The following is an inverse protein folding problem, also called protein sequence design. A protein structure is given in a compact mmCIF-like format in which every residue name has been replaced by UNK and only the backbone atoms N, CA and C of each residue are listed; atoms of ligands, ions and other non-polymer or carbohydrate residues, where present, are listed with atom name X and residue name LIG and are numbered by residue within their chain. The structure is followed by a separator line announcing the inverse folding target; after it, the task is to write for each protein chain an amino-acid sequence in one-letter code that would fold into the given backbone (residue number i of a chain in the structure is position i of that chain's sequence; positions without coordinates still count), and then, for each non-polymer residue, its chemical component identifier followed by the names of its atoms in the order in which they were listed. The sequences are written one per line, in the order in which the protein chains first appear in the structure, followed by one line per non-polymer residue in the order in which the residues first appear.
data_IF_598880744041
#
_entry.id   IF_598880744041
#
_cell.length_a   1.000
_cell.length_b   1.000
_cell.length_c   1.000
_cell.angle_alpha   90.00
_cell.angle_beta   90.00
_cell.angle_gamma   90.00
#
_symmetry.space_group_name_H-M   'P 1'
#
loop_
_entity.id
_entity.type
_entity.pdbx_description
1 polymer ?
#
# COMPACT_ATOMS: atom_id res chain seq x y z
N UNK A 1 -22.50 -26.31 -3.62
CA UNK A 1 -23.12 -25.04 -2.63
C UNK A 1 -23.29 -23.84 -3.61
N UNK A 2 -24.08 -23.59 -4.85
CA UNK A 2 -24.15 -22.41 -5.48
C UNK A 2 -24.14 -21.34 -4.91
N UNK A 3 -23.14 -20.46 -4.37
CA UNK A 3 -23.13 -18.84 -3.72
C UNK A 3 -24.10 -18.24 -4.86
N UNK A 4 -25.39 -18.01 -4.05
CA UNK A 4 -26.57 -17.44 -4.77
C UNK A 4 -25.20 -15.56 -4.88
N UNK A 5 -25.37 -15.42 -5.86
CA UNK A 5 -24.47 -14.26 -6.10
C UNK A 5 -25.78 -13.11 -6.11
N UNK A 6 -25.92 -12.32 -4.92
CA UNK A 6 -26.39 -11.35 -4.96
C UNK A 6 -25.41 -10.19 -4.43
N UNK A 7 -26.36 -9.20 -5.30
CA UNK A 7 -25.92 -7.49 -6.19
C UNK A 7 -25.42 -7.06 -5.27
N UNK A 8 -25.39 -7.50 -4.06
CA UNK A 8 -25.24 -6.57 -2.66
C UNK A 8 -23.93 -6.86 -1.78
N UNK A 9 -22.88 -5.92 -1.58
CA UNK A 9 -21.78 -6.59 -0.87
C UNK A 9 -22.13 -6.74 0.26
N UNK A 10 -21.24 -7.94 0.84
CA UNK A 10 -21.65 -8.14 2.60
C UNK A 10 -21.49 -7.05 3.67
N UNK A 11 -20.31 -5.70 3.29
CA UNK A 11 -20.13 -4.99 4.06
C UNK A 11 -21.65 -3.88 3.93
N UNK A 12 -22.18 -3.95 2.55
CA UNK A 12 -23.22 -3.02 2.52
C UNK A 12 -24.36 -3.63 3.43
N UNK A 13 -24.56 -4.80 3.85
CA UNK A 13 -25.75 -5.52 4.05
C UNK A 13 -25.47 -5.05 5.52
N UNK A 14 -24.68 -4.96 5.96
CA UNK A 14 -24.59 -4.46 7.49
C UNK A 14 -24.96 -3.02 7.82
N UNK A 15 -25.37 -2.00 6.99
CA UNK A 15 -25.22 -0.90 6.96
C UNK A 15 -26.96 0.14 7.25
N UNK A 16 -27.74 -0.92 7.22
CA UNK A 16 -28.89 -0.68 7.97
C UNK A 16 -29.89 0.14 6.51
N UNK A 17 -29.20 -0.07 5.38
CA UNK A 17 -29.94 1.27 4.27
C UNK A 17 -30.80 0.51 3.68
N UNK A 18 -32.25 0.92 3.21
CA UNK A 18 -33.31 0.43 2.21
C UNK A 18 -32.73 -0.48 1.41
N UNK A 19 -33.36 -1.31 0.98
CA UNK A 19 -33.30 -2.00 -0.31
C UNK A 19 -32.98 -1.39 -1.71
N UNK A 20 -33.76 -0.31 -1.53
CA UNK A 20 -33.02 0.47 -3.12
C UNK A 20 -31.96 1.11 -2.74
N UNK A 21 -32.17 1.72 -1.88
CA UNK A 21 -30.42 2.68 -1.36
C UNK A 21 -29.10 1.67 -1.63
N UNK A 22 -29.23 0.39 -1.19
CA UNK A 22 -28.35 -0.63 -1.28
C UNK A 22 -28.10 -1.01 -2.78
N UNK A 23 -28.78 -1.29 -3.50
CA UNK A 23 -29.01 -1.44 -5.45
C UNK A 23 -28.46 -0.07 -5.92
N UNK A 24 -28.28 1.24 -5.49
CA UNK A 24 -28.25 2.42 -6.12
C UNK A 24 -26.79 2.38 -5.92
N UNK A 25 -26.28 2.07 -4.67
CA UNK A 25 -24.79 2.15 -3.96
C UNK A 25 -24.01 1.17 -4.42
N UNK A 26 -24.46 -0.30 -4.91
CA UNK A 26 -23.38 -0.97 -5.41
C UNK A 26 -23.60 -1.37 -6.84
N UNK A 27 -24.43 -0.12 -7.67
CA UNK A 27 -24.08 -0.06 -8.82
C UNK A 27 -23.32 0.72 -9.28
N UNK A 28 -23.40 1.93 -8.37
CA UNK A 28 -22.14 3.39 -7.95
C UNK A 28 -20.84 2.68 -7.86
N UNK A 29 -20.66 2.10 -6.84
CA UNK A 29 -19.43 1.13 -7.03
C UNK A 29 -18.70 0.41 -7.91
N UNK A 30 -19.66 -0.58 -8.09
CA UNK A 30 -19.45 -1.36 -9.75
C UNK A 30 -18.71 -0.04 -10.89
N UNK A 31 -19.81 0.84 -11.17
CA UNK A 31 -19.31 2.16 -12.21
C UNK A 31 -17.73 2.46 -11.87
N UNK A 32 -18.10 2.72 -10.62
CA UNK A 32 -16.64 3.60 -10.52
C UNK A 32 -15.50 2.78 -10.34
N UNK A 33 -15.36 1.05 -10.06
CA UNK A 33 -14.57 0.11 -10.18
C UNK A 33 -14.59 -0.05 -11.60
N UNK A 34 -15.25 0.04 -12.66
CA UNK A 34 -14.90 -0.04 -13.70
C UNK A 34 -14.17 0.83 -14.62
N UNK A 35 -14.54 2.43 -13.69
CA UNK A 35 -13.79 3.43 -14.36
C UNK A 35 -12.37 4.02 -14.30
N UNK A 36 -12.46 2.98 -12.62
CA UNK A 36 -11.08 3.05 -12.11
C UNK A 36 -10.22 2.14 -13.11
N UNK A 37 -10.17 1.32 -13.09
CA UNK A 37 -9.78 0.17 -14.24
C UNK A 37 -9.60 1.12 -15.55
N UNK A 38 -10.27 1.66 -16.22
CA UNK A 38 -10.20 2.36 -17.29
C UNK A 38 -9.37 3.41 -17.17
N UNK A 39 -9.00 3.84 -15.71
CA UNK A 39 -8.39 5.28 -15.80
C UNK A 39 -7.17 4.66 -14.13
N UNK A 40 -6.48 3.66 -15.13
CA UNK A 40 -4.72 3.65 -14.92
C UNK A 40 -4.43 4.27 -15.54
N UNK A 41 -4.07 5.31 -15.47
CA UNK A 41 -2.56 5.63 -15.56
C UNK A 41 -1.19 4.94 -15.31
N UNK A 42 -0.10 4.20 -16.79
CA UNK A 42 0.76 3.69 -16.13
C UNK A 42 1.48 4.43 -15.39
N UNK A 43 1.17 4.18 -13.70
CA UNK A 43 1.74 4.96 -13.16
C UNK A 43 3.50 4.58 -12.48
N UNK A 44 3.88 5.07 -13.53
CA UNK A 44 5.28 4.55 -13.10
C UNK A 44 6.62 5.82 -12.52
N UNK A 45 6.87 5.51 -11.43
CA UNK A 45 6.99 5.99 -10.09
C UNK A 45 8.23 5.96 -10.30
N UNK A 46 9.08 7.25 -10.19
CA UNK A 46 9.84 7.66 -11.34
C UNK A 46 11.31 7.83 -9.58
N UNK A 47 11.42 6.52 -9.75
CA UNK A 47 12.32 6.21 -8.05
C UNK A 47 13.85 7.47 -8.47
N UNK A 48 13.91 8.41 -7.47
CA UNK A 48 14.67 9.56 -7.50
C UNK A 48 15.91 8.71 -6.57
N UNK A 49 17.13 8.51 -6.63
CA UNK A 49 17.77 8.08 -5.92
C UNK A 49 18.13 9.02 -4.83
N UNK A 50 18.59 8.59 -3.57
CA UNK A 50 18.86 9.92 -2.42
C UNK A 50 20.74 9.50 -2.66
N UNK A 51 20.90 10.91 -2.79
CA UNK A 51 22.37 11.28 -2.37
C UNK A 51 22.78 10.41 -1.44
N UNK A 52 24.27 9.19 -1.63
CA UNK A 52 24.68 8.54 -0.72
C UNK A 52 25.42 9.77 0.64
N UNK A 53 25.48 8.93 1.45
CA UNK A 53 26.46 9.75 2.49
C UNK A 53 27.78 9.33 2.70
N UNK A 54 28.99 9.96 2.35
CA UNK A 54 30.56 9.54 2.23
C UNK A 54 30.46 8.95 3.39
N UNK A 55 31.44 7.93 3.39
CA UNK A 55 31.50 7.28 4.42
C UNK A 55 32.58 8.21 5.05
N UNK A 56 32.16 7.67 6.38
CA UNK A 56 33.04 8.74 7.72
C UNK A 56 34.83 8.18 7.52
N UNK A 57 35.96 8.75 7.38
CA UNK A 57 37.22 8.36 7.24
C UNK A 57 37.51 7.50 8.50
N UNK A 58 38.13 6.65 7.88
CA UNK A 58 38.55 5.55 9.01
C UNK A 58 39.83 5.71 10.18
N UNK A 59 39.16 5.56 11.69
CA UNK A 59 39.94 5.98 12.39
C UNK A 59 40.82 5.41 12.62
N UNK A 60 42.42 5.97 12.54
CA UNK A 60 43.97 5.19 12.46
C UNK A 60 43.74 4.65 13.48
N UNK A 61 44.59 3.11 13.16
CA UNK A 61 45.22 2.60 14.15
C UNK A 61 45.81 3.43 15.61
N UNK A 62 45.34 3.27 16.62
CA UNK A 62 46.12 3.41 18.00
C UNK A 62 45.18 3.39 19.11
N UNK A 63 44.92 1.70 19.04
CA UNK A 63 44.20 1.61 20.48
C UNK A 63 44.26 0.12 21.04
N UNK A 64 45.46 -0.49 20.18
CA UNK A 64 45.91 -1.98 20.45
C UNK A 64 46.75 -2.42 20.82
N UNK A 65 47.90 -1.16 21.30
CA UNK A 65 48.89 -1.28 22.17
C UNK A 65 49.23 -1.20 23.38
N UNK A 66 48.42 -1.06 24.14
CA UNK A 66 48.28 -1.00 25.76
C UNK A 66 47.96 -2.01 26.59
N UNK A 67 47.59 -2.97 26.29
CA UNK A 67 46.80 -3.88 26.92
C UNK A 67 47.72 -5.55 26.72
N UNK A 68 48.66 -5.19 26.68
CA UNK A 68 50.21 -6.34 26.83
C UNK A 68 51.22 -5.97 28.06
N UNK A 69 50.95 -6.10 29.25
CA UNK A 69 51.40 -5.90 30.50
C UNK A 69 50.39 -6.38 31.54
N UNK A 70 50.57 -8.08 31.56
CA UNK A 70 50.34 -8.27 33.22
C UNK A 70 51.38 -9.62 33.02
#
# INVERSE_FOLDING_TARGET
MTTRYSPIPAWLRRRGYSPRAMLAIASAVERSARRREAVVPESHCQIIPFPKRPAAPAAHEAASRRQAGA
#
